data_IF_656720870453
#
_entry.id   IF_656720870453
#
_cell.length_a   1.000
_cell.length_b   1.000
_cell.length_c   1.000
_cell.angle_alpha   90.00
_cell.angle_beta   90.00
_cell.angle_gamma   90.00
#
_symmetry.space_group_name_H-M   'P 1'
#
loop_
_entity.id
_entity.type
_entity.pdbx_description
1 polymer ?
#
# COMPACT_ATOMS: atom_id res chain seq x y z
N UNK A 1 -23.49 33.00 50.48
CA UNK A 1 -21.64 33.10 50.13
C UNK A 1 -21.63 31.34 49.37
N UNK A 2 -21.83 30.62 50.17
CA UNK A 2 -21.12 29.21 50.31
C UNK A 2 -22.57 28.56 48.83
N UNK A 3 -23.34 29.06 48.65
CA UNK A 3 -23.92 28.22 47.95
C UNK A 3 -23.76 29.12 46.25
N UNK A 4 -23.42 30.63 46.52
CA UNK A 4 -22.71 31.11 44.79
C UNK A 4 -21.03 30.63 44.72
N UNK A 5 -20.46 30.18 45.54
CA UNK A 5 -18.89 29.72 45.36
C UNK A 5 -19.14 28.26 44.84
N UNK A 6 -20.00 27.55 45.41
CA UNK A 6 -20.27 26.46 44.70
C UNK A 6 -20.82 26.09 42.90
N UNK A 7 -21.49 27.30 42.60
CA UNK A 7 -22.04 27.41 41.39
C UNK A 7 -20.77 28.04 40.44
N UNK A 8 -20.36 28.88 40.91
CA UNK A 8 -18.93 29.22 40.49
C UNK A 8 -17.68 28.30 40.07
N UNK A 9 -17.70 27.51 41.23
CA UNK A 9 -16.93 25.97 40.89
C UNK A 9 -17.29 24.84 39.67
N UNK A 10 -18.91 24.86 39.69
CA UNK A 10 -19.18 24.01 38.77
C UNK A 10 -19.00 24.51 37.62
N UNK A 11 -19.07 25.65 36.84
CA UNK A 11 -19.09 26.68 35.92
C UNK A 11 -17.58 26.57 35.49
N UNK A 12 -16.50 26.58 36.28
CA UNK A 12 -15.59 26.31 36.00
C UNK A 12 -14.53 25.06 35.56
N UNK A 13 -15.23 24.42 36.48
CA UNK A 13 -14.97 22.72 35.79
C UNK A 13 -15.67 22.68 34.25
N UNK A 14 -16.62 23.15 34.32
CA UNK A 14 -17.39 22.72 33.08
C UNK A 14 -16.42 23.35 31.69
N UNK A 15 -15.97 24.63 31.77
CA UNK A 15 -15.15 25.26 31.12
C UNK A 15 -13.87 24.55 30.73
N UNK A 16 -13.06 24.11 31.65
CA UNK A 16 -12.18 23.45 31.89
C UNK A 16 -12.23 21.94 30.66
N UNK A 17 -13.34 21.00 30.71
CA UNK A 17 -13.63 20.31 30.71
C UNK A 17 -13.89 20.32 29.01
N UNK A 18 -13.94 21.89 28.36
CA UNK A 18 -14.23 21.83 26.85
C UNK A 18 -12.95 22.06 26.09
N UNK A 19 -11.67 22.57 27.02
CA UNK A 19 -10.79 22.76 26.36
C UNK A 19 -9.72 21.74 26.30
N UNK A 20 -9.94 20.39 26.45
CA UNK A 20 -9.60 19.46 26.14
C UNK A 20 -9.80 18.77 24.80
N UNK A 21 -10.26 19.22 24.10
CA UNK A 21 -10.47 19.04 22.93
C UNK A 21 -9.28 19.64 21.60
N UNK A 22 -8.16 18.70 21.97
CA UNK A 22 -6.96 19.10 21.26
C UNK A 22 -7.11 18.73 19.99
N UNK A 23 -8.32 19.68 19.21
CA UNK A 23 -7.54 19.79 17.52
C UNK A 23 -6.32 19.67 16.55
N UNK A 24 -5.97 18.06 16.70
CA UNK A 24 -4.70 17.95 16.46
C UNK A 24 -4.99 18.53 14.84
N UNK A 25 -4.74 19.71 14.33
CA UNK A 25 -4.86 20.45 12.92
C UNK A 25 -4.39 19.32 12.11
N UNK A 26 -5.01 18.38 11.32
CA UNK A 26 -4.82 18.02 10.52
C UNK A 26 -3.30 18.59 9.34
N UNK A 27 -2.75 18.01 8.85
CA UNK A 27 -1.49 17.96 8.62
C UNK A 27 -2.04 18.79 6.94
N UNK A 28 -1.76 20.39 6.77
CA UNK A 28 -1.79 21.01 5.51
C UNK A 28 -1.14 19.87 4.50
N UNK A 29 -0.20 19.31 4.85
CA UNK A 29 0.78 18.94 3.50
C UNK A 29 -0.16 17.53 3.03
N UNK A 30 -0.03 17.23 2.08
CA UNK A 30 -0.87 16.35 0.68
C UNK A 30 -0.74 14.96 1.50
N UNK A 31 -1.56 13.84 1.38
CA UNK A 31 -1.17 12.47 1.40
C UNK A 31 -0.84 12.37 0.08
N UNK A 32 -0.10 11.71 0.04
CA UNK A 32 0.86 11.57 -1.14
C UNK A 32 0.88 9.65 -1.67
N UNK A 33 -0.09 9.16 -2.46
CA UNK A 33 -0.49 7.75 -2.68
C UNK A 33 0.01 7.73 -3.82
N UNK A 34 1.09 6.40 -3.71
CA UNK A 34 1.14 5.91 -5.33
C UNK A 34 0.49 5.44 -6.14
N UNK A 35 0.85 5.24 -7.32
CA UNK A 35 0.13 4.72 -8.30
C UNK A 35 1.09 4.02 -9.48
N UNK A 36 0.86 2.62 -9.36
CA UNK A 36 1.70 1.38 -9.92
C UNK A 36 1.35 1.22 -11.39
N UNK A 37 1.68 0.71 -11.93
CA UNK A 37 1.15 -0.10 -13.56
C UNK A 37 0.43 -1.41 -13.52
N UNK A 38 -0.73 -2.04 -12.63
CA UNK A 38 -1.71 -2.65 -12.60
C UNK A 38 -2.98 -1.94 -12.14
N UNK A 39 -4.26 -2.15 -12.30
CA UNK A 39 -5.42 -1.92 -12.47
C UNK A 39 -6.09 -1.74 -11.11
N UNK A 40 -5.73 -2.53 -10.19
CA UNK A 40 -6.01 -2.93 -8.82
C UNK A 40 -5.77 -2.05 -8.19
N UNK A 41 -4.45 -1.69 -7.70
CA UNK A 41 -3.87 -0.87 -7.19
C UNK A 41 -3.98 0.78 -7.39
N UNK A 42 -4.34 1.02 -8.84
CA UNK A 42 -4.80 2.26 -9.61
C UNK A 42 -5.90 2.87 -9.46
N UNK A 43 -7.28 1.79 -9.14
CA UNK A 43 -8.77 1.93 -8.77
C UNK A 43 -8.58 2.21 -7.46
N UNK A 44 -8.02 1.48 -6.21
CA UNK A 44 -7.70 1.54 -4.76
C UNK A 44 -7.44 2.81 -4.85
N UNK A 45 -5.96 3.01 -5.18
CA UNK A 45 -5.60 4.57 -4.96
C UNK A 45 -6.33 5.71 -5.36
N UNK A 46 -7.46 5.84 -6.34
CA UNK A 46 -8.40 7.06 -6.31
C UNK A 46 -9.24 6.95 -5.40
N UNK A 47 -9.82 5.29 -4.81
CA UNK A 47 -11.11 5.60 -4.14
C UNK A 47 -10.62 5.56 -2.89
N UNK A 48 -8.95 5.18 -2.30
CA UNK A 48 -8.53 5.62 -0.78
C UNK A 48 -8.21 7.33 -1.25
N UNK A 49 -7.51 7.86 -2.19
CA UNK A 49 -7.57 8.97 -1.69
C UNK A 49 -9.09 10.24 -2.03
N UNK A 50 -10.05 9.93 -2.77
CA UNK A 50 -11.39 10.46 -2.55
C UNK A 50 -11.95 10.15 -1.11
N UNK A 51 -11.89 8.80 -0.54
CA UNK A 51 -12.05 9.14 0.90
C UNK A 51 -11.74 10.11 1.44
N UNK A 52 -10.26 10.33 1.27
CA UNK A 52 -8.96 11.02 2.23
C UNK A 52 -9.67 12.88 1.86
N UNK A 53 -10.20 13.30 0.22
CA UNK A 53 -10.84 14.57 0.09
C UNK A 53 -11.65 14.69 0.50
N UNK A 54 -12.64 13.52 0.61
CA UNK A 54 -13.83 14.09 1.63
C UNK A 54 -14.20 13.89 2.98
N UNK A 55 -13.09 13.80 3.22
CA UNK A 55 -12.45 14.30 4.84
C UNK A 55 -12.09 15.25 4.91
N UNK A 56 -11.40 16.02 3.68
CA UNK A 56 -10.99 17.58 4.13
C UNK A 56 -9.46 17.64 3.81
N UNK A 57 -9.31 16.01 3.60
CA UNK A 57 -7.60 16.05 3.40
C UNK A 57 -7.29 16.82 1.53
N UNK A 58 -6.09 17.23 1.25
CA UNK A 58 -5.53 17.35 0.42
C UNK A 58 -4.85 15.97 -0.36
N UNK A 59 -4.77 15.79 -1.66
CA UNK A 59 -4.50 14.23 -2.20
C UNK A 59 -3.51 14.89 -3.09
N UNK A 60 -2.54 13.97 -3.25
CA UNK A 60 -1.86 14.12 -4.33
C UNK A 60 -1.39 12.36 -5.06
N UNK A 61 -1.58 12.16 -6.23
CA UNK A 61 -1.03 10.94 -6.56
C UNK A 61 0.43 10.67 -7.51
N UNK A 62 1.16 10.18 -7.42
CA UNK A 62 2.06 9.92 -7.83
C UNK A 62 3.14 8.69 -8.21
N UNK A 63 3.44 8.80 -9.84
CA UNK A 63 3.69 7.06 -10.49
C UNK A 63 4.99 6.99 -9.29
N UNK A 64 5.13 6.04 -9.11
CA UNK A 64 6.38 4.62 -8.13
C UNK A 64 6.17 3.55 -8.41
N UNK A 65 7.19 3.27 -8.73
CA UNK A 65 8.06 1.70 -8.96
C UNK A 65 7.52 0.54 -7.14
N UNK A 66 7.32 -0.51 -7.67
CA UNK A 66 6.73 -1.25 -6.29
C UNK A 66 7.73 -1.51 -5.71
N UNK A 67 9.49 -1.98 -5.80
CA UNK A 67 9.70 -2.07 -4.52
C UNK A 67 10.28 -0.72 -4.27
N UNK A 68 10.47 0.35 -5.04
CA UNK A 68 10.91 1.79 -4.49
C UNK A 68 10.17 2.20 -3.46
N UNK A 69 9.04 1.91 -3.61
CA UNK A 69 7.60 2.55 -2.86
C UNK A 69 7.90 2.51 -1.28
N UNK A 70 8.19 1.44 -0.85
CA UNK A 70 8.60 1.20 0.85
C UNK A 70 9.52 2.37 1.19
N UNK A 71 10.56 2.81 0.60
CA UNK A 71 11.98 3.28 0.65
C UNK A 71 11.50 4.90 0.73
N UNK A 72 10.14 5.25 -0.30
CA UNK A 72 9.75 6.37 -0.56
C UNK A 72 9.31 6.41 0.56
N UNK A 73 8.00 5.98 1.29
CA UNK A 73 7.27 6.05 2.54
C UNK A 73 8.10 6.21 3.60
N UNK A 74 9.45 5.51 3.77
CA UNK A 74 10.29 5.46 5.06
C UNK A 74 10.48 6.82 5.64
N UNK A 75 11.45 7.73 4.01
CA UNK A 75 11.61 9.41 3.79
C UNK A 75 10.90 10.04 3.62
N UNK A 76 9.27 9.43 3.76
CA UNK A 76 8.27 11.04 3.72
C UNK A 76 8.17 11.46 2.18
N UNK A 77 8.23 10.82 1.43
CA UNK A 77 8.10 11.43 -0.11
C UNK A 77 6.78 10.71 -0.72
N UNK A 78 6.59 9.42 -0.06
CA UNK A 78 4.92 8.37 -0.30
C UNK A 78 4.43 8.77 1.21
N UNK A 79 3.17 9.10 1.40
CA UNK A 79 2.55 8.71 2.84
C UNK A 79 1.78 7.55 2.83
N UNK A 80 1.27 6.55 2.14
CA UNK A 80 0.69 4.93 2.46
C UNK A 80 1.00 4.73 0.93
N UNK A 81 0.85 3.04 1.32
CA UNK A 81 0.95 2.65 0.18
C UNK A 81 -0.07 1.27 0.90
N UNK A 82 -0.85 0.94 -0.16
CA UNK A 82 -2.24 0.24 0.08
C UNK A 82 -2.07 -1.00 -0.10
N UNK A 83 -1.21 -1.93 -1.34
CA UNK A 83 -1.16 -3.22 -1.58
C UNK A 83 0.09 -3.06 -1.72
N UNK A 84 0.68 -4.67 -0.90
CA UNK A 84 1.30 -4.42 -0.53
C UNK A 84 1.68 -6.72 -1.30
N UNK A 85 1.99 -6.58 -2.32
CA UNK A 85 2.45 -8.48 -2.94
C UNK A 85 3.48 -9.00 -1.99
N UNK A 86 3.85 -9.46 -0.66
CA UNK A 86 4.18 -9.96 0.15
C UNK A 86 5.44 -10.88 -0.57
N UNK A 87 5.25 -11.99 -1.81
CA UNK A 87 5.54 -12.74 -2.28
C UNK A 87 6.92 -12.41 -3.60
N UNK A 88 6.18 -10.76 -4.16
CA UNK A 88 7.20 -10.45 -5.10
C UNK A 88 8.04 -9.33 -4.31
N UNK A 89 7.28 -8.61 -3.37
CA UNK A 89 7.92 -7.32 -2.76
C UNK A 89 8.28 -7.84 -1.24
N UNK A 90 7.95 -8.39 -0.72
CA UNK A 90 8.09 -8.66 0.73
C UNK A 90 9.72 -8.35 1.19
N UNK A 91 10.19 -8.61 0.76
CA UNK A 91 11.90 -8.08 1.30
C UNK A 91 11.94 -6.53 0.78
N UNK A 92 11.67 -6.48 0.25
CA UNK A 92 11.70 -4.80 0.19
C UNK A 92 10.89 -3.78 0.97
N UNK A 93 9.51 -4.46 1.61
CA UNK A 93 8.48 -4.47 2.38
C UNK A 93 9.49 -4.17 4.02
N UNK A 94 10.29 -5.61 4.33
CA UNK A 94 10.94 -6.09 5.39
C UNK A 94 12.69 -5.57 5.76
N UNK A 95 12.58 -5.22 4.58
CA UNK A 95 14.34 -4.56 4.79
C UNK A 95 13.66 -2.75 5.30
N UNK A 96 12.33 -2.51 4.56
CA UNK A 96 11.84 -0.96 4.97
C UNK A 96 11.34 -0.93 6.27
N UNK A 97 10.85 -2.02 6.41
CA UNK A 97 10.13 -1.82 8.20
C UNK A 97 11.71 -1.93 9.24
N UNK A 98 12.71 -2.65 8.93
CA UNK A 98 13.67 -2.81 9.42
C UNK A 98 14.51 -1.53 9.83
N UNK A 99 14.99 -0.94 9.15
CA UNK A 99 14.93 0.42 8.99
C UNK A 99 14.40 1.54 9.94
N UNK A 100 12.82 1.47 10.23
CA UNK A 100 12.10 2.34 10.56
C UNK A 100 11.81 3.24 9.84
N UNK A 101 10.42 3.93 10.42
CA UNK A 101 9.83 5.14 9.55
C UNK A 101 8.68 4.87 8.46
N UNK A 102 8.57 3.79 8.69
CA UNK A 102 7.07 3.16 8.19
C UNK A 102 6.16 2.24 9.17
N UNK A 103 5.32 2.66 9.03
CA UNK A 103 4.40 1.31 10.05
C UNK A 103 3.67 0.00 8.72
N UNK A 104 3.77 -0.99 9.62
CA UNK A 104 2.52 -1.59 8.72
C UNK A 104 1.41 -1.85 9.60
N UNK A 105 0.34 -1.62 8.88
CA UNK A 105 -0.87 -1.32 9.13
C UNK A 105 -1.91 -2.66 9.03
N UNK A 106 -1.10 -3.64 8.91
CA UNK A 106 -1.83 -5.03 9.11
C UNK A 106 -2.24 -5.67 7.32
N UNK A 107 -2.99 -6.83 7.94
CA UNK A 107 -3.38 -7.34 6.16
C UNK A 107 -4.92 -6.83 5.67
N UNK A 108 -4.62 -6.85 5.17
CA UNK A 108 -6.60 -6.09 4.15
C UNK A 108 -7.30 -7.68 3.93
N UNK A 109 -8.35 -7.83 4.31
CA UNK A 109 -9.50 -9.23 4.15
C UNK A 109 -9.57 -9.64 2.80
N UNK A 110 -9.10 -9.07 1.42
CA UNK A 110 -9.02 -9.57 0.18
C UNK A 110 -8.03 -10.67 0.28
N UNK A 111 -8.72 -11.83 -0.17
CA UNK A 111 -8.07 -12.94 -0.08
C UNK A 111 -7.32 -12.61 -1.94
N UNK A 112 -6.20 -13.00 -2.26
CA UNK A 112 -5.75 -13.34 -3.24
C UNK A 112 -4.65 -14.52 -3.76
N UNK A 113 -4.44 -14.72 -4.74
CA UNK A 113 -3.81 -15.51 -5.69
C UNK A 113 -2.33 -15.04 -6.23
N UNK A 114 -1.55 -15.20 -6.24
CA UNK A 114 -0.15 -15.13 -7.34
C UNK A 114 0.21 -16.07 -7.73
N UNK A 115 0.60 -15.99 -9.23
CA UNK A 115 0.65 -17.44 -9.82
C UNK A 115 1.72 -17.75 -10.86
N UNK A 116 1.70 -18.08 -11.60
CA UNK A 116 3.07 -18.13 -13.12
C UNK A 116 1.91 -18.51 -13.89
N UNK A 117 1.27 -17.80 -15.34
CA UNK A 117 0.58 -18.42 -16.33
C UNK A 117 1.76 -18.28 -17.77
N UNK A 118 1.43 -18.87 -18.60
CA UNK A 118 1.49 -19.12 -20.18
C UNK A 118 0.66 -19.23 -20.79
N UNK A 119 0.68 -18.73 -22.04
CA UNK A 119 -0.34 -18.68 -23.41
C UNK A 119 -0.50 -20.10 -23.45
N UNK A 120 -1.91 -20.81 -23.94
CA UNK A 120 -2.59 -22.01 -24.28
C UNK A 120 -1.55 -22.38 -25.72
N UNK A 121 -1.49 -21.35 -26.07
CA UNK A 121 -0.78 -22.34 -27.40
C UNK A 121 0.74 -22.73 -26.96
N UNK A 122 1.62 -22.56 -25.97
CA UNK A 122 2.59 -22.78 -25.64
C UNK A 122 2.13 -24.97 -25.75
N UNK A 123 0.89 -25.37 -24.90
CA UNK A 123 0.63 -26.49 -24.62
C UNK A 123 0.67 -27.35 -26.20
N UNK A 124 -0.58 -26.41 -26.84
CA UNK A 124 -1.08 -26.84 -28.15
C UNK A 124 -0.24 -27.39 -28.92
N UNK A 125 0.67 -26.25 -28.95
CA UNK A 125 2.09 -26.63 -30.11
C UNK A 125 3.36 -27.54 -29.52
N UNK A 126 2.69 -28.03 -28.06
CA UNK A 126 4.14 -28.93 -27.94
C UNK A 126 5.14 -28.47 -27.55
N UNK A 127 5.29 -27.59 -27.35
CA UNK A 127 6.81 -26.57 -27.35
C UNK A 127 7.50 -26.66 -25.97
N UNK A 128 6.29 -26.99 -25.06
CA UNK A 128 6.94 -27.12 -23.24
C UNK A 128 6.54 -28.43 -22.72
N UNK A 129 6.54 -29.59 -22.91
CA UNK A 129 6.48 -30.83 -22.31
C UNK A 129 6.37 -30.55 -20.92
N UNK A 130 5.25 -31.06 -20.10
CA UNK A 130 5.82 -31.09 -18.64
C UNK A 130 4.81 -29.78 -18.14
N UNK A 131 4.45 -28.52 -18.78
CA UNK A 131 3.73 -27.78 -18.08
C UNK A 131 2.27 -28.20 -17.75
N UNK A 132 1.76 -28.15 -16.91
CA UNK A 132 1.68 -26.64 -16.13
C UNK A 132 3.00 -26.96 -14.72
N UNK A 133 3.94 -27.84 -14.64
CA UNK A 133 4.88 -28.09 -13.75
C UNK A 133 5.85 -27.31 -13.87
N UNK A 134 5.77 -26.27 -13.03
CA UNK A 134 6.78 -25.18 -13.51
C UNK A 134 8.55 -25.92 -13.81
N UNK A 135 8.38 -27.10 -13.18
CA UNK A 135 9.47 -27.64 -13.26
C UNK A 135 10.23 -27.69 -14.84
N UNK A 136 9.33 -28.10 -15.88
CA UNK A 136 9.49 -28.03 -16.87
C UNK A 136 10.29 -27.01 -17.54
N UNK A 137 10.70 -25.72 -17.04
CA UNK A 137 11.17 -24.65 -17.14
C UNK A 137 12.93 -25.47 -17.09
N UNK A 138 12.89 -26.04 -16.19
CA UNK A 138 14.35 -26.37 -15.87
C UNK A 138 14.87 -27.42 -17.38
N UNK A 139 14.14 -27.64 -18.06
CA UNK A 139 14.24 -28.43 -19.86
C UNK A 139 14.89 -26.98 -20.21
N UNK A 140 15.63 -26.72 -20.72
CA UNK A 140 16.44 -26.08 -21.93
C UNK A 140 15.74 -25.68 -23.25
N UNK A 141 14.85 -27.17 -23.42
CA UNK A 141 14.32 -26.75 -24.73
C UNK A 141 12.52 -26.22 -24.68
N UNK A 142 12.31 -26.38 -23.24
CA UNK A 142 11.39 -25.72 -22.93
C UNK A 142 11.81 -24.11 -22.40
N UNK A 143 12.40 -23.91 -22.08
CA UNK A 143 12.81 -22.90 -21.50
C UNK A 143 13.26 -21.39 -22.82
N UNK A 144 13.71 -22.02 -23.49
CA UNK A 144 14.10 -21.19 -25.14
C UNK A 144 12.63 -20.47 -25.44
N UNK A 145 11.67 -20.97 -25.41
CA UNK A 145 10.52 -20.97 -25.91
C UNK A 145 10.27 -19.71 -25.03
N UNK A 146 10.10 -19.35 -23.88
CA UNK A 146 10.60 -17.88 -23.11
C UNK A 146 10.99 -16.81 -22.97
N UNK A 147 11.87 -16.82 -23.84
CA UNK A 147 13.23 -15.88 -23.97
C UNK A 147 12.81 -15.09 -24.57
N UNK A 148 13.67 -14.13 -24.62
CA UNK A 148 13.26 -12.47 -25.98
C UNK A 148 14.55 -12.23 -25.78
N UNK A 149 14.93 -11.37 -27.28
CA UNK A 149 16.29 -10.92 -27.46
C UNK A 149 16.94 -10.56 -26.63
N UNK A 150 15.98 -9.57 -26.28
CA UNK A 150 17.08 -8.91 -24.39
C UNK A 150 17.46 -9.55 -23.29
N UNK A 151 16.08 -10.52 -23.48
CA UNK A 151 16.84 -11.75 -22.04
C UNK A 151 17.04 -12.75 -22.55
N UNK A 152 17.99 -13.58 -23.12
CA UNK A 152 18.40 -15.03 -23.77
C UNK A 152 18.14 -16.02 -22.77
#
# INVERSE_FOLDING_TARGET
MKKIISLLSALIISVVSFAGISNAADSKKPIVIPTHNWSSQIVMAYVIGGIFESMGNNVKYVNADSQAVYESIRIGDVTISHEVWESAFGKSFTTALDKGGLIDMGDHEARTLEDMGYPNWVTDKGLCPGLPDWTALKNPDCAKNFTTPDSP
#
